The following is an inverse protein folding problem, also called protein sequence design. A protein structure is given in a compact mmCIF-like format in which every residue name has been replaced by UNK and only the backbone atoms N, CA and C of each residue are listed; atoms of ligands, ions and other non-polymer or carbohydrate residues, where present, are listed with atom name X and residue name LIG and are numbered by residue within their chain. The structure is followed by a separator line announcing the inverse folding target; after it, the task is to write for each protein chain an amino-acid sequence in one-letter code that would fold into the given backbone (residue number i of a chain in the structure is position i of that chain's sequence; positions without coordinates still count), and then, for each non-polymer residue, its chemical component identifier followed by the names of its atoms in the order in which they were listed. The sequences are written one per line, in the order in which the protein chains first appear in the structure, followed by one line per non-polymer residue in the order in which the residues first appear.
data_IF_452947837666
#
_entry.id   IF_452947837666
#
_cell.length_a   1.000
_cell.length_b   1.000
_cell.length_c   1.000
_cell.angle_alpha   90.00
_cell.angle_beta   90.00
_cell.angle_gamma   90.00
#
_symmetry.space_group_name_H-M   'P 1'
#
loop_
_entity.id
_entity.type
_entity.pdbx_description
1 polymer ?
#
# COMPACT_ATOMS: atom_id res chain seq x y z
N UNK A 1 -14.90 -29.27 -17.21
CA UNK A 1 -14.74 -28.26 -18.64
C UNK A 1 -14.33 -26.55 -18.58
N UNK A 2 -12.58 -26.81 -18.81
CA UNK A 2 -12.56 -24.86 -18.45
C UNK A 2 -13.38 -24.36 -19.64
N UNK A 3 -13.81 -24.83 -20.40
CA UNK A 3 -14.88 -24.43 -21.25
C UNK A 3 -16.42 -23.83 -20.98
N UNK A 4 -16.56 -24.38 -19.38
CA UNK A 4 -18.16 -24.20 -18.55
C UNK A 4 -17.47 -23.29 -17.35
N UNK A 5 -17.16 -21.81 -17.65
CA UNK A 5 -17.11 -20.90 -16.20
C UNK A 5 -18.63 -20.33 -16.10
N UNK A 6 -19.00 -19.73 -14.80
CA UNK A 6 -20.39 -19.07 -15.03
C UNK A 6 -19.69 -17.73 -15.79
N UNK A 7 -21.33 -17.07 -16.33
CA UNK A 7 -21.38 -16.12 -16.94
C UNK A 7 -20.67 -14.58 -15.53
N UNK A 8 -20.68 -14.74 -14.59
CA UNK A 8 -20.05 -14.27 -13.66
C UNK A 8 -19.42 -14.97 -12.13
N UNK A 9 -18.74 -14.44 -11.36
CA UNK A 9 -17.93 -15.08 -10.73
C UNK A 9 -17.98 -13.60 -9.32
N UNK A 10 -18.67 -13.97 -8.08
CA UNK A 10 -18.79 -12.98 -7.05
C UNK A 10 -17.96 -13.35 -5.83
N UNK A 11 -16.85 -12.58 -5.63
CA UNK A 11 -15.88 -12.39 -4.93
C UNK A 11 -16.10 -11.22 -4.05
N UNK A 12 -16.23 -11.85 -2.50
CA UNK A 12 -16.30 -10.71 -1.29
C UNK A 12 -15.16 -11.22 -0.71
N UNK A 13 -14.12 -9.73 -0.57
CA UNK A 13 -13.17 -10.19 0.04
C UNK A 13 -13.10 -9.30 1.77
N UNK A 14 -13.11 -9.81 2.45
CA UNK A 14 -13.09 -8.73 3.92
C UNK A 14 -11.87 -7.71 4.43
N UNK A 15 -11.01 -8.65 3.34
CA UNK A 15 -9.61 -7.36 3.80
C UNK A 15 -9.06 -6.99 2.55
N UNK A 16 -10.08 -6.46 1.95
CA UNK A 16 -9.75 -5.52 0.46
C UNK A 16 -8.84 -4.74 0.64
N UNK A 17 -9.22 -4.08 1.65
CA UNK A 17 -8.44 -2.48 2.37
C UNK A 17 -8.67 -2.51 3.57
N UNK A 18 -7.76 -1.55 4.52
CA UNK A 18 -8.59 -1.25 5.99
C UNK A 18 -8.89 -0.45 5.91
N UNK A 19 -9.41 -0.24 7.19
CA UNK A 19 -10.74 0.76 7.51
C UNK A 19 -9.92 2.02 7.30
N UNK A 20 -10.77 3.08 6.22
CA UNK A 20 -10.08 4.52 6.54
C UNK A 20 -10.97 5.61 7.43
N UNK A 21 -10.61 4.87 8.52
CA UNK A 21 -11.61 6.15 9.51
C UNK A 21 -10.11 7.05 10.14
N UNK A 22 -10.98 8.25 10.47
CA UNK A 22 -9.79 9.18 10.65
C UNK A 22 -8.79 8.87 11.83
N UNK A 23 -8.73 7.76 12.76
CA UNK A 23 -7.96 7.07 13.49
C UNK A 23 -6.93 6.06 13.06
N UNK A 24 -7.44 4.96 11.99
CA UNK A 24 -6.62 4.47 11.60
C UNK A 24 -5.16 5.28 10.09
N UNK A 25 -6.12 6.48 9.37
CA UNK A 25 -5.51 7.27 8.91
C UNK A 25 -4.04 7.55 9.66
N UNK A 26 -4.48 8.40 10.88
CA UNK A 26 -3.55 9.08 11.61
C UNK A 26 -2.47 7.78 12.22
N UNK A 27 -2.49 6.52 11.84
CA UNK A 27 -1.76 5.52 12.42
C UNK A 27 -1.10 5.40 11.29
N UNK A 28 -0.88 5.33 9.98
CA UNK A 28 -0.38 5.31 9.02
C UNK A 28 1.21 5.68 8.70
N UNK A 29 1.89 4.71 8.79
CA UNK A 29 3.42 4.97 9.07
C UNK A 29 4.06 5.79 7.95
N UNK A 30 4.91 6.36 7.89
CA UNK A 30 5.70 7.10 6.64
C UNK A 30 6.69 5.76 6.11
N UNK A 31 7.59 6.09 5.00
CA UNK A 31 8.20 5.43 4.63
C UNK A 31 9.32 5.17 5.14
N UNK A 32 9.81 5.99 5.99
CA UNK A 32 10.94 5.46 6.84
C UNK A 32 11.01 4.70 8.21
N UNK A 33 11.77 3.64 8.67
CA UNK A 33 11.54 2.65 9.72
C UNK A 33 12.83 3.00 10.61
N UNK A 34 12.97 2.60 11.77
CA UNK A 34 13.80 2.82 12.73
C UNK A 34 15.22 1.94 12.27
N UNK A 35 14.69 1.22 11.07
CA UNK A 35 16.25 0.30 10.53
C UNK A 35 16.87 1.35 9.31
N UNK A 36 17.90 1.42 9.68
CA UNK A 36 18.51 1.66 8.37
C UNK A 36 18.59 1.37 6.51
N UNK A 37 18.47 0.16 6.85
CA UNK A 37 18.01 -0.93 5.51
C UNK A 37 16.87 -1.06 5.12
N UNK A 38 15.65 -0.84 6.07
CA UNK A 38 14.00 -1.13 5.49
C UNK A 38 13.41 -0.18 5.45
N UNK A 39 12.34 0.16 4.55
CA UNK A 39 11.76 1.03 4.30
C UNK A 39 9.98 0.34 3.95
N UNK A 40 9.31 1.37 4.15
CA UNK A 40 7.79 0.67 3.92
C UNK A 40 7.11 1.45 2.79
N UNK A 41 6.53 0.76 2.01
CA UNK A 41 6.33 1.21 0.54
C UNK A 41 4.48 -0.16 0.57
N UNK A 42 3.77 0.84 -0.24
CA UNK A 42 2.43 0.16 -0.37
C UNK A 42 1.17 1.80 -0.05
N UNK A 43 0.16 1.39 -0.71
CA UNK A 43 -1.25 2.34 -0.41
C UNK A 43 -1.52 2.44 1.17
N UNK A 44 -1.04 1.87 1.51
CA UNK A 44 -1.27 1.90 3.10
C UNK A 44 -0.45 2.17 4.03
N UNK A 45 0.53 3.43 2.95
CA UNK A 45 1.47 4.02 3.87
C UNK A 45 0.98 5.36 3.85
N UNK A 46 1.25 6.50 4.99
CA UNK A 46 1.09 7.47 4.67
C UNK A 46 1.62 8.39 3.36
N UNK A 47 0.70 8.42 2.33
CA UNK A 47 0.79 9.13 1.54
C UNK A 47 0.31 10.05 1.14
N UNK A 48 -0.36 10.64 2.26
CA UNK A 48 -1.82 11.74 2.03
C UNK A 48 -2.96 11.32 1.00
N UNK A 49 -2.83 9.99 0.47
CA UNK A 49 -3.83 9.78 -0.54
C UNK A 49 -4.62 8.62 0.26
N UNK A 50 -5.84 8.66 -0.23
CA UNK A 50 -6.50 7.58 -0.28
C UNK A 50 -6.02 5.91 -0.38
N UNK A 51 -6.35 4.51 0.30
CA UNK A 51 -5.44 3.54 -0.20
C UNK A 51 -6.20 2.99 -2.00
N UNK A 52 -4.84 3.83 -2.99
CA UNK A 52 -5.29 3.54 -4.07
C UNK A 52 -4.11 3.14 -4.73
N UNK A 53 -4.17 2.70 -6.02
CA UNK A 53 -2.82 2.50 -6.71
C UNK A 53 -1.86 3.81 -7.06
N UNK A 54 -2.49 4.92 -7.19
CA UNK A 54 -1.66 6.30 -7.27
C UNK A 54 -0.84 6.36 -5.83
N UNK A 55 -1.30 5.83 -4.81
CA UNK A 55 -1.15 6.23 -3.13
C UNK A 55 0.18 4.61 -3.36
N UNK A 56 -0.10 4.14 -3.77
CA UNK A 56 0.85 2.52 -3.62
C UNK A 56 2.02 3.09 -4.91
N UNK A 57 2.01 3.71 -5.73
CA UNK A 57 3.14 4.33 -7.06
C UNK A 57 3.72 5.57 -6.02
N UNK A 58 3.52 6.22 -5.65
CA UNK A 58 3.74 7.51 -4.86
C UNK A 58 4.59 6.92 -3.35
N UNK A 59 4.06 6.12 -2.75
CA UNK A 59 4.69 5.66 -1.56
C UNK A 59 6.33 4.42 -2.21
N UNK A 60 5.77 3.77 -2.98
CA UNK A 60 6.94 3.37 -3.99
C UNK A 60 8.13 4.14 -4.13
N UNK A 61 7.91 5.12 -4.93
CA UNK A 61 8.80 6.47 -5.55
C UNK A 61 9.63 7.03 -4.18
N UNK A 62 8.50 7.28 -2.94
CA UNK A 62 9.50 7.55 -1.52
C UNK A 62 10.13 6.66 -1.23
N UNK A 63 9.66 5.40 -1.07
CA UNK A 63 10.96 4.00 -0.73
C UNK A 63 12.06 3.77 -1.55
N UNK A 64 11.87 4.02 -2.84
CA UNK A 64 13.53 4.22 -3.76
C UNK A 64 14.46 5.58 -3.52
N UNK A 65 13.64 6.28 -3.30
CA UNK A 65 14.44 7.88 -2.79
C UNK A 65 15.10 7.49 -1.58
N UNK A 66 14.29 7.12 -0.59
CA UNK A 66 14.59 6.65 0.92
C UNK A 66 16.02 5.85 0.65
N UNK A 67 15.88 4.58 0.10
CA UNK A 67 17.09 3.56 -0.40
C UNK A 67 17.91 4.07 -0.88
N UNK A 68 17.90 5.21 -2.35
CA UNK A 68 18.96 5.63 -2.81
C UNK A 68 19.38 6.72 -1.79
N UNK A 69 19.23 7.30 -1.05
CA UNK A 69 19.59 8.37 0.14
C UNK A 69 20.26 7.95 0.85
N UNK A 70 20.02 6.27 1.54
CA UNK A 70 20.40 5.25 2.47
C UNK A 70 21.99 4.88 2.39
N UNK A 71 22.07 4.78 0.64
CA UNK A 71 23.13 4.21 0.35
C UNK A 71 24.42 5.00 0.08
N UNK A 72 24.45 6.01 0.37
CA UNK A 72 25.36 7.46 -0.02
C UNK A 72 25.55 7.25 1.77
#
# INVERSE_FOLDING_TARGET
DPRTMPAYRIVKEKRATFAQTPAALACRPGTRTCWRNAFLAGDWTDTGLPATIEGALRSGFAAAEAVRAALH
#
